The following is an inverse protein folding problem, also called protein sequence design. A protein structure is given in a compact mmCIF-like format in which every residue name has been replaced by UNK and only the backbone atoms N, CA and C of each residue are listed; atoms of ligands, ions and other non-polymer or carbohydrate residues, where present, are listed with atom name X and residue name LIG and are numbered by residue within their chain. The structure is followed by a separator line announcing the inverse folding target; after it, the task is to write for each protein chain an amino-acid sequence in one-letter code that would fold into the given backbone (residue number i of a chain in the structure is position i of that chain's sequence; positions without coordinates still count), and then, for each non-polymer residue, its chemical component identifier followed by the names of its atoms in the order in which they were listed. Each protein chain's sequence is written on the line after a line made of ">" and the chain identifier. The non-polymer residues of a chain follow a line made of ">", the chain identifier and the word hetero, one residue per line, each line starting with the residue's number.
data_IF_626004314609
#
_entry.id   IF_626004314609
#
_cell.length_a   1.000
_cell.length_b   1.000
_cell.length_c   1.000
_cell.angle_alpha   90.00
_cell.angle_beta   90.00
_cell.angle_gamma   90.00
#
_symmetry.space_group_name_H-M   'P 1'
#
loop_
_entity.id
_entity.type
_entity.pdbx_description
1 polymer ?
#
# COMPACT_ATOMS: atom_id res chain seq x y z
N UNK A 1 -6.85 8.52 -19.02
CA UNK A 1 -7.76 7.74 -18.26
C UNK A 1 -9.43 7.81 -18.33
N UNK A 2 -9.87 9.05 -17.28
CA UNK A 2 -10.48 10.18 -17.84
C UNK A 2 -10.84 10.70 -18.48
N UNK A 3 -12.60 11.46 -19.11
CA UNK A 3 -12.35 11.95 -20.23
C UNK A 3 -12.96 12.92 -20.28
N UNK A 4 -13.39 13.38 -18.80
CA UNK A 4 -14.19 14.60 -18.25
C UNK A 4 -13.54 15.09 -17.18
N UNK A 5 -13.96 16.58 -16.92
CA UNK A 5 -13.39 17.24 -15.89
C UNK A 5 -13.22 16.57 -14.60
N UNK A 6 -11.95 16.18 -14.05
CA UNK A 6 -11.30 15.20 -12.92
C UNK A 6 -10.32 16.18 -12.37
N UNK A 7 -10.91 15.77 -10.50
CA UNK A 7 -10.11 16.57 -9.48
C UNK A 7 -9.05 15.61 -9.47
N UNK A 8 -7.94 16.55 -9.00
CA UNK A 8 -6.38 16.17 -8.86
C UNK A 8 -6.49 16.92 -7.36
N UNK A 9 -5.60 15.43 -7.09
CA UNK A 9 -5.30 16.04 -5.91
C UNK A 9 -3.82 15.73 -5.31
N UNK A 10 -2.48 16.34 -5.17
CA UNK A 10 -1.39 15.62 -4.39
C UNK A 10 -0.90 16.04 -3.12
N UNK A 11 -0.69 15.19 -1.81
CA UNK A 11 -0.56 15.26 -1.18
C UNK A 11 0.46 14.75 -0.63
N UNK A 12 2.01 15.60 -0.25
CA UNK A 12 3.15 14.70 0.23
C UNK A 12 3.62 15.64 1.08
N UNK A 13 5.21 14.93 1.33
CA UNK A 13 5.84 15.63 2.66
C UNK A 13 6.63 17.04 2.00
N UNK A 14 7.35 16.82 1.01
CA UNK A 14 7.36 17.98 0.08
C UNK A 14 8.34 17.55 -1.33
N UNK A 15 7.36 18.48 -2.70
CA UNK A 15 8.52 18.33 -3.46
C UNK A 15 9.24 19.42 -3.35
N UNK A 16 9.70 20.25 -4.33
CA UNK A 16 10.68 21.60 -4.27
C UNK A 16 10.07 22.22 -3.85
N UNK A 17 9.10 23.10 -3.13
CA UNK A 17 8.49 23.87 -2.53
C UNK A 17 7.03 23.48 -1.68
N UNK A 18 6.17 23.24 -3.00
CA UNK A 18 4.85 22.76 -2.61
C UNK A 18 5.01 21.42 -1.67
N UNK A 19 4.05 21.16 -0.58
CA UNK A 19 3.44 20.31 0.22
C UNK A 19 2.02 19.58 -0.69
N UNK A 20 1.31 20.26 -1.37
CA UNK A 20 -0.11 19.69 -1.45
C UNK A 20 -0.35 20.85 -2.54
N UNK A 21 -0.89 19.72 -3.58
CA UNK A 21 -1.78 20.68 -4.72
C UNK A 21 -3.03 20.42 -4.87
N UNK A 22 -3.45 21.32 -5.18
CA UNK A 22 -4.76 20.83 -5.77
C UNK A 22 -5.40 21.70 -7.24
N UNK A 23 -6.24 20.61 -8.32
CA UNK A 23 -6.67 21.16 -9.45
C UNK A 23 -7.49 19.98 -10.06
N UNK A 24 -7.62 20.27 -11.43
CA UNK A 24 -8.17 19.52 -12.08
C UNK A 24 -7.83 19.41 -13.08
N UNK A 25 -7.65 17.93 -13.84
CA UNK A 25 -7.30 17.94 -15.83
C UNK A 25 -8.79 17.93 -16.12
N UNK A 26 -8.38 18.60 -18.01
CA UNK A 26 -9.57 18.58 -18.74
C UNK A 26 -9.17 18.66 -19.86
N UNK A 27 -9.47 17.95 -21.00
CA UNK A 27 -8.79 17.51 -22.32
C UNK A 27 -7.17 17.32 -22.51
N UNK A 28 -6.65 16.80 -21.64
CA UNK A 28 -5.46 16.58 -21.43
C UNK A 28 -4.12 17.96 -20.58
N UNK A 29 -4.96 18.53 -20.22
CA UNK A 29 -4.36 20.02 -19.62
C UNK A 29 -4.64 20.03 -17.96
N UNK A 30 -3.83 20.06 -17.41
CA UNK A 30 -3.81 20.54 -15.70
C UNK A 30 -4.11 21.97 -15.54
N UNK A 31 -4.82 22.25 -14.84
CA UNK A 31 -5.17 23.23 -14.01
C UNK A 31 -4.96 23.79 -12.31
N UNK A 32 -4.52 24.27 -12.49
CA UNK A 32 -4.01 24.53 -10.94
C UNK A 32 -4.88 25.31 -10.37
N UNK A 33 -5.26 24.79 -8.74
CA UNK A 33 -6.06 25.71 -7.84
C UNK A 33 -5.52 26.43 -7.01
N UNK A 34 -4.87 25.42 -6.07
CA UNK A 34 -4.14 26.01 -4.92
C UNK A 34 -3.01 24.92 -4.73
N UNK A 35 -1.83 25.60 -4.00
CA UNK A 35 -0.69 24.97 -3.75
C UNK A 35 -0.58 25.49 -2.04
N UNK A 36 -0.08 24.39 -0.87
CA UNK A 36 0.63 24.77 0.41
C UNK A 36 1.75 24.51 -0.11
N UNK A 37 2.64 24.80 0.64
CA UNK A 37 4.19 24.85 0.63
C UNK A 37 4.84 24.92 2.05
N UNK A 38 5.65 23.86 2.16
CA UNK A 38 6.71 24.08 3.40
C UNK A 38 6.92 25.50 4.08
N UNK A 39 6.78 25.47 5.61
CA UNK A 39 6.63 24.50 6.53
C UNK A 39 4.72 23.26 6.43
N UNK A 40 3.93 24.09 5.75
CA UNK A 40 2.59 23.51 5.86
C UNK A 40 2.06 22.16 5.20
N UNK A 41 2.22 21.04 6.08
CA UNK A 41 2.91 19.92 5.23
C UNK A 41 1.78 18.57 5.86
N UNK A 42 0.60 17.96 5.68
CA UNK A 42 -0.09 17.05 6.00
C UNK A 42 1.38 15.78 6.20
N UNK A 43 1.81 15.91 5.17
CA UNK A 43 2.77 13.89 4.83
C UNK A 43 3.59 14.47 5.96
N UNK A 44 4.31 15.58 6.44
CA UNK A 44 5.30 16.26 6.78
C UNK A 44 5.16 15.92 8.86
N UNK A 45 3.77 16.29 9.00
CA UNK A 45 2.68 16.50 10.17
C UNK A 45 2.95 14.60 10.47
N UNK A 46 2.26 13.56 10.04
CA UNK A 46 2.02 12.24 9.82
C UNK A 46 3.42 11.71 10.25
N UNK A 47 4.74 12.32 9.31
CA UNK A 47 6.16 11.35 9.31
C UNK A 47 6.70 11.83 10.56
N UNK A 48 6.56 13.23 11.10
CA UNK A 48 7.02 13.56 12.38
C UNK A 48 5.99 13.27 13.53
N UNK A 49 4.80 12.10 13.38
CA UNK A 49 4.43 11.92 14.26
C UNK A 49 4.66 10.47 14.56
N UNK A 50 5.28 9.60 13.40
CA UNK A 50 5.77 8.42 12.80
C UNK A 50 6.71 8.30 13.35
N UNK A 51 8.22 9.02 13.56
CA UNK A 51 8.69 9.51 14.29
C UNK A 51 8.87 9.02 15.80
N UNK A 52 7.74 10.12 16.07
CA UNK A 52 7.34 10.50 17.81
C UNK A 52 7.26 8.58 18.02
N UNK A 53 6.17 7.94 17.58
CA UNK A 53 6.00 6.56 17.79
C UNK A 53 7.14 5.73 17.50
N UNK A 54 8.29 6.01 17.56
CA UNK A 54 9.40 4.91 17.23
C UNK A 54 9.75 4.30 15.76
N UNK A 55 9.25 4.65 14.81
CA UNK A 55 9.33 4.45 13.61
C UNK A 55 10.25 5.46 12.45
N UNK A 56 10.17 5.21 11.90
CA UNK A 56 11.41 5.80 10.65
C UNK A 56 10.38 6.47 9.38
N UNK A 57 10.68 7.66 9.43
CA UNK A 57 10.15 8.83 8.36
C UNK A 57 10.16 8.14 7.15
N UNK A 58 9.42 8.43 5.84
CA UNK A 58 9.17 7.55 4.86
C UNK A 58 9.01 6.29 4.84
N UNK A 59 9.13 5.36 5.63
CA UNK A 59 8.61 3.44 5.79
C UNK A 59 8.11 3.60 7.22
N UNK A 60 7.74 4.33 7.94
CA UNK A 60 7.24 3.92 9.20
C UNK A 60 5.31 4.24 8.98
N UNK A 61 5.11 4.97 8.08
CA UNK A 61 3.79 5.51 8.24
C UNK A 61 2.93 4.51 7.85
N UNK A 62 3.06 3.44 6.82
CA UNK A 62 1.93 2.49 6.86
C UNK A 62 2.18 1.68 8.42
N UNK A 63 3.27 1.48 9.34
CA UNK A 63 3.02 1.04 10.61
C UNK A 63 2.02 1.70 11.23
N UNK A 64 2.28 3.03 11.53
CA UNK A 64 1.41 3.63 11.87
C UNK A 64 0.08 3.72 11.52
N UNK A 65 -0.51 3.57 10.41
CA UNK A 65 -1.72 3.37 9.79
C UNK A 65 -2.32 2.22 10.02
N UNK A 66 -1.40 1.14 10.27
CA UNK A 66 -1.32 -0.71 10.61
C UNK A 66 -2.02 -0.41 12.07
N UNK A 67 -1.34 0.30 12.96
CA UNK A 67 -1.48 0.49 14.55
C UNK A 67 -2.90 1.11 14.70
N UNK A 68 -3.28 2.22 13.90
CA UNK A 68 -4.52 3.05 14.32
C UNK A 68 -5.51 2.40 14.52
N UNK A 69 -6.20 1.11 13.45
CA UNK A 69 -7.45 0.29 14.45
C UNK A 69 -7.67 -0.58 15.58
N UNK A 70 -6.38 -0.46 16.39
CA UNK A 70 -6.20 -0.67 17.77
C UNK A 70 -6.65 0.14 18.38
N UNK A 71 -6.48 1.62 18.17
CA UNK A 71 -6.27 2.13 19.34
C UNK A 71 -7.81 3.18 19.54
N UNK A 72 -8.10 3.80 20.09
CA UNK A 72 -9.15 4.76 20.25
C UNK A 72 -8.82 6.65 19.99
N UNK A 73 -9.24 6.82 18.98
CA UNK A 73 -8.90 8.54 18.18
C UNK A 73 -9.75 9.21 18.98
N UNK A 74 -10.64 8.99 19.85
CA UNK A 74 -11.10 10.10 21.28
C UNK A 74 -10.59 10.22 22.34
N UNK A 75 -9.49 9.43 22.62
CA UNK A 75 -8.98 9.72 23.72
C UNK A 75 -8.22 11.01 23.99
N UNK A 76 -7.37 11.15 22.27
CA UNK A 76 -7.09 12.27 23.03
C UNK A 76 -6.78 13.20 21.62
N UNK A 77 -7.34 14.30 21.77
CA UNK A 77 -7.09 15.08 20.97
C UNK A 77 -5.42 16.05 20.26
N UNK A 78 -5.20 15.49 18.88
CA UNK A 78 -3.96 16.29 18.61
C UNK A 78 -4.25 17.66 17.80
N UNK A 79 -5.59 18.06 17.44
CA UNK A 79 -5.83 19.14 16.82
C UNK A 79 -4.87 20.34 16.48
N UNK A 80 -4.12 20.55 17.95
CA UNK A 80 -2.99 21.04 17.99
C UNK A 80 -1.90 21.47 17.12
N UNK A 81 -1.26 20.12 16.40
CA UNK A 81 -0.60 19.38 15.45
C UNK A 81 -1.06 20.78 14.36
N UNK A 82 -1.98 20.56 13.66
CA UNK A 82 -2.59 21.25 12.14
C UNK A 82 -4.14 21.81 12.51
N UNK A 83 -4.17 22.96 11.80
CA UNK A 83 -5.21 23.41 11.69
C UNK A 83 -5.91 23.60 10.24
N UNK A 84 -6.68 23.84 9.47
CA UNK A 84 -6.91 24.48 8.29
C UNK A 84 -9.04 24.93 8.48
N UNK A 85 -8.21 26.27 8.23
CA UNK A 85 -9.40 26.97 8.49
C UNK A 85 -9.38 28.03 6.89
N UNK A 86 -10.71 28.78 7.19
CA UNK A 86 -10.81 29.44 5.58
C UNK A 86 -9.88 29.00 4.00
N UNK A 87 -9.83 27.75 4.20
CA UNK A 87 -8.61 27.74 2.88
C UNK A 87 -7.29 28.13 3.21
N UNK A 88 -7.25 27.78 4.29
CA UNK A 88 -5.60 27.99 4.47
C UNK A 88 -5.25 26.69 6.00
N UNK A 89 -3.91 25.91 5.47
CA UNK A 89 -3.26 24.93 6.05
C UNK A 89 -2.50 25.33 6.86
N UNK A 90 -2.41 25.02 8.68
CA UNK A 90 -1.21 25.71 9.05
C UNK A 90 -0.59 24.58 10.45
N UNK A 91 0.26 24.36 9.90
CA UNK A 91 0.86 23.41 10.78
C UNK A 91 1.99 23.75 11.89
N UNK A 92 1.44 23.42 13.09
CA UNK A 92 2.60 24.10 14.20
C UNK A 92 3.63 23.44 14.56
N UNK A 93 4.48 24.47 13.78
CA UNK A 93 5.87 24.36 13.90
C UNK A 93 6.58 24.40 15.26
N UNK A 94 6.41 25.07 16.14
CA UNK A 94 6.32 24.18 17.88
C UNK A 94 6.13 23.08 17.95
N UNK A 95 5.70 22.04 17.83
CA UNK A 95 5.06 20.91 17.79
C UNK A 95 6.18 19.80 16.35
N UNK A 96 5.69 20.30 15.51
CA UNK A 96 6.03 19.16 14.35
C UNK A 96 6.52 20.16 13.13
N UNK A 97 6.93 19.16 11.95
CA UNK A 97 7.63 19.82 10.84
C UNK A 97 8.45 20.72 11.22
N UNK A 98 9.40 20.62 12.08
CA UNK A 98 10.23 21.59 12.36
C UNK A 98 11.91 21.52 11.86
N UNK A 99 12.52 23.01 11.33
CA UNK A 99 13.72 22.57 11.23
C UNK A 99 14.43 23.25 11.88
N UNK A 100 16.24 22.91 11.68
CA UNK A 100 16.73 23.70 11.99
C UNK A 100 17.67 22.86 13.46
N UNK A 101 18.16 23.94 14.60
CA UNK A 101 18.17 24.20 15.90
C UNK A 101 17.26 23.40 17.29
N UNK A 102 15.72 23.59 16.67
CA UNK A 102 14.59 23.72 17.45
C UNK A 102 14.20 22.08 17.62
N UNK A 103 14.77 20.90 16.57
CA UNK A 103 14.62 19.45 16.84
C UNK A 103 14.68 18.97 17.89
N UNK A 104 14.34 18.02 18.52
CA UNK A 104 14.54 16.85 19.38
C UNK A 104 15.65 16.24 19.02
N UNK A 105 16.43 16.27 19.60
CA UNK A 105 17.81 15.13 19.50
C UNK A 105 17.73 14.11 20.45
N UNK A 106 18.34 12.96 19.87
CA UNK A 106 18.27 11.67 20.89
C UNK A 106 19.89 10.68 20.31
N UNK A 107 20.41 10.29 20.72
CA UNK A 107 21.70 9.79 19.60
C UNK A 107 22.11 10.29 18.91
N UNK A 108 22.71 11.50 18.82
CA UNK A 108 22.87 12.54 17.24
C UNK A 108 22.20 12.24 16.12
N UNK A 109 20.74 11.64 16.31
CA UNK A 109 19.90 11.84 15.57
C UNK A 109 18.99 12.96 15.81
N UNK A 110 18.39 13.84 14.55
CA UNK A 110 17.62 14.70 14.85
C UNK A 110 16.32 13.97 14.44
N UNK A 111 15.16 14.38 14.80
CA UNK A 111 13.74 14.27 14.49
C UNK A 111 13.17 15.81 13.66
N UNK A 112 12.20 14.94 13.38
CA UNK A 112 11.16 16.70 12.64
C UNK A 112 10.36 16.88 13.75
N UNK A 113 10.15 16.68 14.82
CA UNK A 113 8.89 17.24 16.24
C UNK A 113 10.39 17.99 17.17
N UNK A 114 10.12 18.87 18.22
CA UNK A 114 10.42 19.41 19.08
C UNK A 114 10.30 18.88 20.03
N UNK A 115 11.07 19.20 21.57
CA UNK A 115 10.79 18.96 22.89
C UNK A 115 9.67 19.47 23.60
N UNK A 116 9.02 20.41 22.96
CA UNK A 116 7.64 20.81 23.23
C UNK A 116 6.63 19.78 22.93
N UNK A 117 6.96 18.87 22.25
CA UNK A 117 5.76 17.85 21.79
C UNK A 117 6.05 16.38 22.81
N UNK A 118 7.21 16.56 23.21
CA UNK A 118 7.64 15.55 24.05
C UNK A 118 6.81 15.66 25.61
N UNK A 119 7.44 17.36 26.16
CA UNK A 119 6.54 17.68 27.18
C UNK A 119 5.24 17.82 27.15
N UNK A 120 4.31 17.40 26.36
CA UNK A 120 2.92 17.79 25.71
C UNK A 120 2.59 15.75 25.86
N UNK A 121 2.92 15.15 25.27
CA UNK A 121 2.78 13.74 25.24
C UNK A 121 3.02 13.20 25.86
N UNK A 122 4.42 13.39 26.21
CA UNK A 122 5.36 12.09 26.83
C UNK A 122 6.46 11.53 26.30
N UNK A 123 7.24 11.02 26.78
CA UNK A 123 8.53 10.58 26.16
C UNK A 123 7.83 9.52 24.52
N UNK A 124 9.33 9.61 23.71
CA UNK A 124 8.94 9.25 22.24
C UNK A 124 9.07 7.43 23.00
N UNK A 125 8.29 6.62 21.93
CA UNK A 125 8.15 5.51 21.87
C UNK A 125 9.47 4.75 21.96
N UNK A 126 9.78 4.17 22.23
CA UNK A 126 11.03 2.89 21.60
C UNK A 126 10.26 1.62 21.46
N UNK A 127 10.80 0.62 20.72
CA UNK A 127 10.16 -0.64 20.43
C UNK A 127 9.50 -0.93 19.80
N UNK A 128 9.13 -2.34 19.57
CA UNK A 128 7.60 -2.81 18.27
C UNK A 128 6.41 -3.35 18.80
N UNK A 129 6.62 -2.99 20.36
CA UNK A 129 4.98 -3.43 20.75
C UNK A 129 4.34 -2.67 21.14
N UNK A 130 2.48 -2.85 20.92
CA UNK A 130 1.53 -2.02 20.71
C UNK A 130 1.29 -1.46 22.40
N UNK A 131 1.74 -0.21 23.05
CA UNK A 131 1.35 -0.41 24.00
C UNK A 131 0.53 0.90 24.38
N UNK A 132 0.06 1.29 25.55
CA UNK A 132 -0.49 2.61 26.01
C UNK A 132 0.56 3.78 26.05
N UNK A 133 0.13 5.34 25.82
CA UNK A 133 -0.75 5.59 25.74
C UNK A 133 -0.71 5.41 23.75
N UNK A 134 0.39 5.33 23.27
CA UNK A 134 1.11 5.36 21.79
C UNK A 134 -0.09 4.57 20.50
N UNK A 135 -0.55 3.71 21.03
CA UNK A 135 -1.66 2.82 20.19
C UNK A 135 -2.63 3.90 19.94
N UNK A 136 -2.83 5.01 21.15
CA UNK A 136 -4.32 5.94 21.33
C UNK A 136 -3.83 7.19 20.55
N UNK A 137 -2.58 7.38 20.26
CA UNK A 137 -1.55 8.68 19.19
C UNK A 137 -1.60 8.26 17.84
N UNK A 138 -1.66 6.98 17.45
CA UNK A 138 -1.87 6.61 16.05
C UNK A 138 -3.19 6.31 15.66
N UNK A 139 -3.85 6.47 16.60
CA UNK A 139 -5.56 6.22 16.39
C UNK A 139 -5.94 7.60 15.81
N UNK A 140 -5.25 8.48 17.12
CA UNK A 140 -5.68 9.92 16.51
C UNK A 140 -4.91 10.65 15.68
N UNK A 141 -3.52 10.54 15.32
CA UNK A 141 -2.84 10.93 14.27
C UNK A 141 -3.86 10.52 13.00
N UNK A 142 -4.27 9.74 13.19
CA UNK A 142 -4.88 9.43 11.52
C UNK A 142 -5.85 9.59 10.88
N UNK A 143 -6.68 10.22 12.29
CA UNK A 143 -8.01 10.43 12.41
C UNK A 143 -7.96 11.75 12.22
N UNK A 144 -6.66 12.89 12.40
CA UNK A 144 -6.68 13.69 12.24
C UNK A 144 -6.29 14.47 10.58
N UNK A 145 -5.58 13.29 10.26
CA UNK A 145 -5.11 13.56 9.24
C UNK A 145 -5.92 13.21 8.14
N UNK A 146 -6.98 12.36 8.25
CA UNK A 146 -8.06 11.84 7.17
C UNK A 146 -9.25 13.54 7.52
N UNK A 147 -9.42 13.93 8.07
CA UNK A 147 -10.68 14.90 8.51
C UNK A 147 -9.89 16.32 8.01
N UNK A 148 -8.59 16.63 8.26
CA UNK A 148 -8.17 17.76 7.45
C UNK A 148 -7.91 17.24 6.11
N UNK A 149 -7.76 16.52 5.14
CA UNK A 149 -7.34 16.03 4.00
C UNK A 149 -8.59 16.28 3.39
N UNK A 150 -9.87 15.90 4.35
CA UNK A 150 -11.03 15.56 3.50
C UNK A 150 -11.42 16.91 3.33
N UNK A 151 -11.84 17.78 4.42
CA UNK A 151 -12.22 19.26 4.55
C UNK A 151 -11.23 19.79 3.58
N UNK A 152 -10.10 20.04 3.27
CA UNK A 152 -9.60 20.20 1.69
C UNK A 152 -9.63 19.97 0.69
N UNK A 153 -9.97 18.59 0.48
CA UNK A 153 -10.86 17.90 -0.57
C UNK A 153 -11.93 18.95 -1.37
N UNK A 154 -13.04 19.01 -0.21
CA UNK A 154 -14.38 19.26 -0.27
C UNK A 154 -14.33 20.78 -0.63
N UNK A 155 -13.53 21.63 0.24
CA UNK A 155 -13.37 22.86 -0.04
C UNK A 155 -12.92 23.69 -1.13
N UNK A 156 -11.62 22.47 -1.89
CA UNK A 156 -10.66 22.87 -3.02
C UNK A 156 -11.73 22.33 -4.48
N UNK A 157 -12.11 21.27 -4.40
CA UNK A 157 -12.30 20.36 -5.06
C UNK A 157 -13.86 19.78 -5.27
N UNK A 158 -14.69 20.28 -4.26
CA UNK A 158 -16.11 20.00 -3.69
C UNK A 158 -17.33 19.95 -5.21
N UNK A 159 -17.01 20.82 -5.79
CA UNK A 159 -17.88 21.78 -7.06
C UNK A 159 -17.54 20.37 -8.15
N UNK A 160 -16.50 20.50 -8.45
CA UNK A 160 -15.71 19.59 -9.71
C UNK A 160 -16.20 17.59 -9.27
N UNK A 161 -16.46 17.88 -7.65
CA UNK A 161 -16.70 16.21 -7.05
C UNK A 161 -17.68 16.41 -7.22
N UNK A 162 -18.69 17.40 -7.34
CA UNK A 162 -20.50 17.36 -7.69
C UNK A 162 -20.61 17.38 -8.65
N UNK A 163 -19.75 17.40 -9.65
CA UNK A 163 -20.08 17.69 -11.02
C UNK A 163 -19.93 16.31 -11.57
N UNK A 164 -18.94 15.82 -11.90
CA UNK A 164 -18.56 14.35 -12.17
C UNK A 164 -18.36 13.12 -11.37
N UNK A 165 -17.72 13.40 -10.26
CA UNK A 165 -17.58 12.32 -9.18
C UNK A 165 -16.26 11.87 -9.28
N UNK A 166 -14.73 12.44 -9.92
CA UNK A 166 -14.26 11.82 -10.36
C UNK A 166 -12.87 12.41 -9.72
N UNK A 167 -11.95 11.61 -9.32
CA UNK A 167 -11.00 12.11 -8.09
C UNK A 167 -9.51 11.38 -8.77
N UNK A 168 -8.32 11.77 -8.94
CA UNK A 168 -7.26 11.29 -9.45
C UNK A 168 -6.11 11.59 -8.04
N UNK A 169 -5.46 10.94 -7.53
CA UNK A 169 -4.55 11.77 -6.22
C UNK A 169 -3.09 11.04 -6.52
N UNK A 170 -2.03 11.65 -6.47
CA UNK A 170 -0.93 11.12 -5.80
C UNK A 170 -0.39 11.77 -5.19
N UNK A 171 1.13 11.44 -4.38
CA UNK A 171 2.14 11.84 -3.21
C UNK A 171 2.29 11.20 -2.49
N UNK A 172 2.80 10.94 -1.54
CA UNK A 172 3.10 9.67 -0.71
C UNK A 172 1.85 9.84 0.10
N UNK A 173 0.85 10.64 0.57
CA UNK A 173 -0.29 10.18 1.62
C UNK A 173 -1.01 9.38 0.56
N UNK A 174 -1.26 9.72 -1.10
CA UNK A 174 -2.14 9.15 -1.12
C UNK A 174 -2.02 7.45 -0.95
N UNK A 175 -0.80 6.70 -0.52
CA UNK A 175 -0.82 5.63 -0.07
C UNK A 175 -1.41 5.12 1.22
N UNK A 176 -2.34 6.59 1.60
CA UNK A 176 -2.76 5.99 3.02
C UNK A 176 -4.04 5.25 2.86
N UNK A 177 -4.44 4.29 2.55
CA UNK A 177 -5.42 3.62 2.12
C UNK A 177 -6.42 4.02 3.28
N UNK A 178 -6.90 4.26 4.61
CA UNK A 178 -7.92 4.09 5.18
C UNK A 178 -8.42 5.98 4.43
N UNK A 179 -7.49 7.01 4.82
CA UNK A 179 -7.66 7.96 3.80
C UNK A 179 -8.28 7.93 2.62
N UNK A 180 -8.00 7.24 1.57
CA UNK A 180 -8.71 6.70 0.41
C UNK A 180 -10.18 6.00 0.53
N UNK A 181 -10.05 5.11 1.89
CA UNK A 181 -11.88 4.55 1.69
C UNK A 181 -12.55 5.90 2.47
N UNK A 182 -12.81 6.63 3.15
CA UNK A 182 -13.35 8.10 3.51
C UNK A 182 -13.12 8.64 2.18
N UNK A 183 -12.33 8.99 1.21
CA UNK A 183 -12.46 9.73 0.10
C UNK A 183 -13.67 9.05 -0.58
N UNK A 184 -13.51 7.90 -0.91
CA UNK A 184 -14.33 6.65 -2.11
C UNK A 184 -15.95 6.92 -1.14
N UNK A 185 -16.07 7.07 0.52
CA UNK A 185 -17.04 7.21 1.14
C UNK A 185 -18.14 8.84 1.07
N UNK A 186 -17.24 9.42 0.59
CA UNK A 186 -17.54 10.87 0.24
C UNK A 186 -19.03 11.42 -0.63
N UNK A 187 -20.27 12.04 -0.29
CA UNK A 187 -21.09 12.45 -1.33
C UNK A 187 -20.83 12.49 -2.46
N UNK A 188 -21.58 12.00 -3.82
CA UNK A 188 -21.18 12.83 -5.22
C UNK A 188 -19.68 11.98 -5.75
N UNK A 189 -18.81 11.66 -4.52
CA UNK A 189 -17.68 10.83 -5.45
C UNK A 189 -18.34 9.27 -5.87
N UNK A 190 -18.05 8.89 -7.36
CA UNK A 190 -18.34 7.69 -8.22
C UNK A 190 -16.80 7.12 -7.90
N UNK A 191 -15.37 7.35 -8.36
CA UNK A 191 -14.36 6.95 -8.48
C UNK A 191 -13.43 7.80 -7.74
N UNK A 192 -12.43 7.37 -7.57
CA UNK A 192 -10.93 7.33 -6.73
C UNK A 192 -10.04 6.70 -7.68
N UNK A 193 -9.28 7.53 -8.52
CA UNK A 193 -7.80 7.02 -8.72
C UNK A 193 -6.61 6.75 -7.89
N UNK A 194 -6.22 6.30 -7.29
CA UNK A 194 -4.59 6.39 -6.96
C UNK A 194 -3.69 5.59 -7.55
N UNK A 195 -2.57 6.93 -7.99
CA UNK A 195 -1.55 5.80 -8.16
C UNK A 195 -0.85 5.29 -7.81
N UNK A 196 -0.38 3.67 -8.38
CA UNK A 196 -0.48 2.52 -7.28
C UNK A 196 1.40 2.82 -7.39
N UNK A 197 1.71 3.93 -7.65
CA UNK A 197 3.35 4.04 -7.56
C UNK A 197 3.40 5.67 -6.57
N UNK A 198 2.41 6.22 -6.19
CA UNK A 198 1.87 7.39 -5.54
C UNK A 198 2.83 8.50 -5.16
N UNK A 199 4.04 7.82 -4.57
CA UNK A 199 5.40 8.89 -3.76
C UNK A 199 6.10 8.76 -5.05
N UNK A 200 7.47 9.61 -4.21
CA UNK A 200 8.74 10.14 -5.61
C UNK A 200 8.93 9.39 -6.21
N UNK A 201 8.79 7.78 -6.67
CA UNK A 201 9.19 6.80 -7.40
C UNK A 201 7.96 7.04 -8.86
N UNK A 202 6.75 7.34 -8.04
CA UNK A 202 5.78 7.91 -9.87
C UNK A 202 6.38 9.08 -10.51
N UNK A 203 7.22 9.95 -9.78
CA UNK A 203 7.27 11.30 -10.73
C UNK A 203 7.85 11.08 -12.10
N UNK A 204 8.83 9.61 -11.81
CA UNK A 204 9.84 9.23 -13.81
C UNK A 204 8.32 9.17 -14.29
N UNK A 205 7.56 8.33 -14.17
CA UNK A 205 6.07 8.40 -15.22
C UNK A 205 5.28 9.43 -15.24
N UNK A 206 5.42 10.29 -13.90
CA UNK A 206 4.74 11.56 -14.50
C UNK A 206 5.63 12.53 -15.33
N UNK A 207 6.78 12.73 -15.18
CA UNK A 207 7.75 13.31 -15.61
C UNK A 207 7.52 12.95 -17.58
N UNK A 208 7.75 11.62 -17.47
CA UNK A 208 7.65 11.06 -19.37
C UNK A 208 6.53 11.22 -19.64
N UNK A 209 5.06 10.57 -19.42
CA UNK A 209 4.14 10.96 -19.71
C UNK A 209 3.46 12.97 -19.81
N UNK A 210 3.98 13.63 -19.06
CA UNK A 210 4.30 14.71 -19.27
C UNK A 210 4.81 15.10 -20.77
N UNK A 211 6.04 14.89 -20.76
CA UNK A 211 7.17 15.07 -21.74
C UNK A 211 6.67 14.28 -23.15
N UNK A 212 5.85 12.90 -23.26
CA UNK A 212 5.51 12.48 -24.33
C UNK A 212 3.88 13.50 -25.02
N UNK A 213 3.24 14.24 -23.77
CA UNK A 213 2.11 14.82 -24.18
C UNK A 213 2.86 16.20 -24.91
N UNK A 214 3.58 16.49 -24.24
CA UNK A 214 3.99 17.95 -25.39
C UNK A 214 4.89 17.42 -26.30
N UNK A 215 5.26 16.61 -26.60
CA UNK A 215 5.35 16.20 -27.75
C UNK A 215 4.23 15.23 -28.78
N UNK A 216 3.03 15.54 -28.39
CA UNK A 216 1.57 15.80 -29.25
C UNK A 216 1.65 14.31 -29.36
N UNK A 217 2.26 13.11 -28.47
CA UNK A 217 1.60 12.11 -28.08
C UNK A 217 0.30 11.56 -27.25
N UNK A 218 -0.75 10.65 -27.34
CA UNK A 218 -1.70 10.72 -26.67
C UNK A 218 -1.31 9.62 -25.69
N UNK A 219 -1.41 10.23 -24.31
CA UNK A 219 -0.92 9.20 -23.57
C UNK A 219 -2.86 8.24 -23.00
N UNK A 220 -2.47 6.82 -23.08
CA UNK A 220 -3.42 6.05 -22.58
C UNK A 220 -3.48 5.70 -21.13
N UNK A 221 -5.01 5.18 -20.71
CA UNK A 221 -4.96 4.42 -19.83
C UNK A 221 -3.96 3.54 -19.21
N UNK A 222 -3.54 3.55 -17.60
CA UNK A 222 -2.90 2.71 -17.21
C UNK A 222 -4.00 1.38 -17.04
N UNK A 223 -3.47 0.38 -17.49
CA UNK A 223 -4.59 -1.08 -17.10
C UNK A 223 -4.20 -1.91 -16.38
N UNK A 224 -2.63 -1.64 -16.08
CA UNK A 224 -1.95 -3.04 -14.88
C UNK A 224 -0.28 -2.25 -14.39
N UNK A 225 -0.15 -2.40 -13.60
CA UNK A 225 1.04 -1.90 -12.93
C UNK A 225 2.24 -3.01 -13.01
N UNK A 226 1.89 -3.74 -13.84
CA UNK A 226 3.58 -4.94 -14.16
C UNK A 226 4.50 -4.13 -15.32
N UNK A 227 4.89 -3.23 -14.77
CA UNK A 227 6.01 -2.53 -15.82
C UNK A 227 7.48 -3.14 -15.72
N UNK A 228 7.84 -3.91 -14.96
CA UNK A 228 9.12 -4.00 -14.83
C UNK A 228 9.70 -5.49 -15.39
N UNK A 229 10.92 -5.87 -15.25
CA UNK A 229 11.57 -7.17 -15.99
C UNK A 229 10.45 -8.21 -16.06
N UNK A 230 10.77 -9.43 -16.54
CA UNK A 230 9.81 -10.51 -16.90
C UNK A 230 10.88 -11.85 -17.38
N UNK A 231 10.89 -13.15 -16.49
CA UNK A 231 12.24 -13.90 -16.61
C UNK A 231 11.33 -14.93 -17.75
N UNK A 232 12.11 -16.00 -18.39
CA UNK A 232 11.99 -16.91 -18.91
C UNK A 232 12.07 -18.50 -18.07
N UNK A 233 11.65 -18.96 -17.88
CA UNK A 233 11.37 -20.46 -17.08
C UNK A 233 12.82 -21.15 -17.88
N UNK A 234 13.84 -20.66 -18.50
CA UNK A 234 14.62 -21.19 -19.04
C UNK A 234 15.89 -20.27 -18.36
N UNK A 235 15.72 -18.94 -18.14
CA UNK A 235 16.35 -18.02 -17.29
C UNK A 235 16.05 -18.83 -15.95
N UNK A 236 15.20 -18.93 -15.54
CA UNK A 236 14.84 -19.16 -13.64
C UNK A 236 15.70 -21.10 -13.82
N UNK A 237 15.78 -21.75 -14.42
CA UNK A 237 16.48 -22.58 -14.37
C UNK A 237 18.03 -21.75 -14.42
N UNK A 238 18.37 -21.58 -15.19
CA UNK A 238 19.94 -21.66 -15.23
C UNK A 238 20.46 -20.81 -14.15
N UNK A 239 19.31 -19.77 -13.63
CA UNK A 239 19.77 -19.14 -12.25
C UNK A 239 19.76 -20.17 -11.03
N UNK A 240 19.12 -20.92 -10.92
CA UNK A 240 18.56 -22.20 -10.44
C UNK A 240 20.63 -23.57 -10.46
N UNK A 241 21.02 -23.39 -11.41
CA UNK A 241 22.19 -24.34 -12.01
C UNK A 241 22.98 -23.43 -11.28
N UNK A 242 23.16 -22.40 -11.38
CA UNK A 242 24.45 -21.13 -11.06
C UNK A 242 24.12 -21.29 -9.30
N UNK A 243 22.98 -20.90 -8.74
CA UNK A 243 23.11 -21.02 -7.25
C UNK A 243 24.18 -21.88 -6.43
N UNK A 244 24.29 -21.16 -5.59
CA UNK A 244 25.93 -21.59 -4.73
C UNK A 244 24.82 -22.87 -3.79
N UNK A 245 23.91 -22.41 -3.55
CA UNK A 245 22.54 -23.50 -2.65
C UNK A 245 22.63 -24.69 -3.35
N UNK A 246 22.66 -24.93 -4.64
CA UNK A 246 22.11 -25.84 -5.48
C UNK A 246 20.79 -26.51 -5.26
N UNK A 247 20.04 -25.61 -5.18
CA UNK A 247 18.57 -26.06 -5.08
C UNK A 247 17.97 -27.03 -5.88
N UNK A 248 16.88 -28.04 -4.98
CA UNK A 248 16.50 -29.19 -5.84
C UNK A 248 14.98 -28.27 -6.64
N UNK A 249 14.90 -28.16 -7.78
CA UNK A 249 14.28 -27.90 -8.51
C UNK A 249 13.39 -28.80 -9.36
N UNK A 250 11.99 -28.68 -9.82
CA UNK A 250 11.59 -29.30 -11.58
C UNK A 250 10.53 -28.73 -12.08
N UNK A 251 10.51 -28.51 -13.47
CA UNK A 251 9.72 -28.31 -14.02
C UNK A 251 8.34 -28.54 -14.19
N UNK A 252 7.22 -27.70 -13.47
CA UNK A 252 5.79 -28.11 -13.60
C UNK A 252 5.23 -27.90 -14.92
N UNK A 253 3.71 -28.50 -15.59
CA UNK A 253 3.21 -28.74 -16.39
C UNK A 253 2.74 -27.07 -16.88
N UNK A 254 1.81 -26.99 -15.09
CA UNK A 254 0.93 -25.75 -15.23
C UNK A 254 1.13 -25.39 -13.57
N UNK A 255 1.99 -23.93 -13.32
CA UNK A 255 2.44 -23.89 -12.39
C UNK A 255 1.25 -22.80 -11.47
N UNK A 256 0.18 -22.80 -11.87
CA UNK A 256 -0.71 -22.20 -11.68
C UNK A 256 -1.70 -22.94 -10.85
N UNK A 257 -1.75 -24.43 -11.40
CA UNK A 257 -2.18 -25.36 -10.47
C UNK A 257 -1.38 -25.73 -9.48
N UNK A 258 -0.31 -26.02 -9.90
CA UNK A 258 0.63 -26.73 -8.66
C UNK A 258 0.62 -25.64 -7.87
N UNK A 259 0.49 -24.25 -8.09
CA UNK A 259 0.79 -23.04 -6.62
C UNK A 259 -0.43 -23.53 -6.08
N UNK A 260 -1.40 -23.63 -6.86
CA UNK A 260 -3.24 -23.64 -5.37
C UNK A 260 -2.97 -25.08 -4.97
N UNK A 261 -2.62 -26.00 -5.35
CA UNK A 261 -2.09 -27.35 -4.97
C UNK A 261 -1.67 -27.15 -3.40
N UNK A 262 -0.58 -26.66 -3.65
CA UNK A 262 0.45 -26.24 -2.39
C UNK A 262 -0.29 -24.72 -1.37
N UNK A 263 -0.93 -24.42 -1.38
CA UNK A 263 -1.54 -23.23 -1.15
C UNK A 263 -2.67 -24.08 -0.17
N UNK A 264 -3.47 -24.81 -0.98
CA UNK A 264 -4.42 -25.37 -0.21
C UNK A 264 -4.56 -26.79 0.20
N UNK A 265 -3.35 -27.11 0.74
CA UNK A 265 -2.00 -27.67 1.38
C UNK A 265 -1.96 -27.29 2.70
N UNK A 266 -2.24 -25.80 2.82
CA UNK A 266 -2.03 -25.20 3.73
C UNK A 266 -0.29 -24.42 3.98
N UNK A 267 0.40 -24.68 2.75
CA UNK A 267 1.67 -23.63 2.71
C UNK A 267 1.75 -22.46 2.05
N UNK A 268 2.65 -21.29 2.84
CA UNK A 268 3.14 -20.75 2.04
C UNK A 268 3.64 -20.75 1.01
N UNK A 269 3.66 -20.31 0.01
CA UNK A 269 4.33 -19.93 -1.33
C UNK A 269 4.83 -18.58 -1.97
N UNK A 270 6.20 -18.83 -2.05
CA UNK A 270 6.79 -17.60 -2.65
C UNK A 270 6.52 -17.75 -4.29
N UNK A 271 6.29 -16.81 -4.79
CA UNK A 271 5.70 -17.01 -6.14
C UNK A 271 6.27 -15.46 -7.30
N UNK A 272 6.95 -15.76 -8.03
CA UNK A 272 7.90 -14.70 -9.25
C UNK A 272 7.09 -15.10 -10.02
N UNK A 273 6.18 -14.43 -11.07
CA UNK A 273 6.09 -14.94 -12.55
C UNK A 273 6.03 -13.28 -13.59
N UNK A 274 5.99 -13.47 -14.33
CA UNK A 274 5.87 -12.52 -15.24
C UNK A 274 6.19 -11.28 -15.27
N UNK A 275 6.35 -10.22 -15.66
CA UNK A 275 6.64 -8.98 -15.37
C UNK A 275 6.32 -8.32 -14.01
N UNK A 276 7.70 -7.91 -13.26
CA UNK A 276 7.66 -7.46 -11.72
C UNK A 276 6.28 -5.87 -12.30
N UNK A 277 5.62 -5.83 -10.82
CA UNK A 277 4.71 -4.65 -10.49
C UNK A 277 5.59 -3.40 -10.43
N UNK A 278 5.30 -2.33 -10.82
CA UNK A 278 5.72 -0.96 -10.05
C UNK A 278 5.06 -0.49 -9.07
N UNK A 279 5.73 -0.08 -8.00
CA UNK A 279 4.82 0.13 -6.95
C UNK A 279 5.50 -0.26 -5.58
N UNK A 280 5.08 0.22 -4.70
CA UNK A 280 5.50 -0.62 -3.04
C UNK A 280 4.56 -1.81 -2.78
N UNK A 281 3.65 -2.03 -3.78
CA UNK A 281 2.38 -3.35 -3.53
C UNK A 281 3.08 -4.26 -4.74
N UNK A 282 2.82 -5.59 -3.52
CA UNK A 282 3.06 -6.89 -4.61
C UNK A 282 1.72 -7.20 -4.80
N UNK A 283 1.15 -7.24 -6.55
CA UNK A 283 -0.21 -7.84 -6.98
C UNK A 283 -0.09 -8.96 -7.99
N UNK A 284 0.70 -9.89 -7.39
CA UNK A 284 0.75 -11.50 -8.12
C UNK A 284 1.77 -11.61 -9.06
N UNK A 285 2.18 -11.13 -8.58
CA UNK A 285 3.73 -11.30 -9.41
C UNK A 285 5.17 -11.82 -9.70
N UNK A 286 5.18 -10.70 -8.01
CA UNK A 286 6.86 -11.16 -6.81
C UNK A 286 5.86 -10.95 -5.48
N UNK A 287 5.33 -12.22 -4.96
CA UNK A 287 4.39 -12.38 -3.69
C UNK A 287 4.72 -13.87 -2.97
N UNK A 288 4.50 -13.29 -1.98
CA UNK A 288 4.58 -14.93 -0.86
C UNK A 288 2.58 -14.64 -0.96
N UNK A 289 2.62 -16.00 -0.77
CA UNK A 289 1.08 -16.40 -1.04
C UNK A 289 0.18 -17.12 -0.25
N UNK A 290 -0.87 -17.39 0.46
CA UNK A 290 -1.08 -18.53 1.16
C UNK A 290 -2.99 -18.91 1.28
N UNK A 291 -3.52 -19.60 1.65
CA UNK A 291 -4.90 -19.63 1.27
C UNK A 291 -5.10 -19.27 2.84
N UNK A 292 -6.46 -18.02 2.25
CA UNK A 292 -6.72 -17.33 3.70
C UNK A 292 -7.52 -17.88 4.79
N UNK A 293 -8.42 -19.17 4.10
CA UNK A 293 -9.30 -19.90 4.60
C UNK A 293 -8.38 -21.09 5.41
N UNK A 294 -7.42 -21.00 5.17
CA UNK A 294 -6.24 -22.01 5.98
C UNK A 294 -5.65 -21.61 7.14
N UNK A 295 -6.08 -22.00 8.50
CA UNK A 295 -5.78 -21.52 9.61
C UNK A 295 -4.50 -20.75 10.24
N UNK A 296 -3.99 -20.12 10.55
CA UNK A 296 -2.43 -19.60 10.84
C UNK A 296 -2.23 -19.38 9.87
N UNK A 297 -2.42 -19.12 8.28
CA UNK A 297 -1.17 -19.13 7.54
C UNK A 297 -0.60 -18.09 7.41
N UNK A 298 -1.14 -16.94 8.09
CA UNK A 298 -0.83 -15.60 8.27
C UNK A 298 1.01 -15.63 9.31
N UNK A 299 0.34 -16.60 10.47
CA UNK A 299 1.22 -16.69 11.29
C UNK A 299 2.04 -17.07 11.08
N UNK A 300 2.33 -18.18 10.23
CA UNK A 300 3.25 -18.71 9.65
C UNK A 300 4.44 -18.09 8.13
N UNK A 301 3.61 -17.57 7.55
CA UNK A 301 4.39 -15.99 6.84
C UNK A 301 4.71 -15.25 7.69
N UNK A 302 4.21 -14.87 8.76
CA UNK A 302 4.67 -13.74 9.13
C UNK A 302 6.37 -14.65 10.26
N UNK A 303 6.07 -15.41 10.47
CA UNK A 303 7.22 -16.39 11.68
C UNK A 303 8.37 -16.51 10.21
N UNK A 304 8.02 -16.95 9.43
CA UNK A 304 8.85 -17.60 8.39
C UNK A 304 9.78 -16.60 7.53
N UNK A 305 9.57 -15.72 7.53
CA UNK A 305 9.86 -14.62 6.69
C UNK A 305 9.47 -13.21 6.98
N UNK A 306 8.53 -12.61 7.33
CA UNK A 306 8.43 -11.28 7.79
C UNK A 306 8.98 -10.73 9.12
N UNK A 307 9.09 -11.57 10.00
CA UNK A 307 9.43 -11.37 11.62
C UNK A 307 8.57 -9.91 11.59
N UNK A 308 7.64 -9.55 11.52
CA UNK A 308 6.76 -8.57 11.55
C UNK A 308 6.28 -8.25 12.72
N UNK A 309 5.72 -7.20 13.41
CA UNK A 309 4.81 -6.94 14.34
C UNK A 309 3.32 -8.18 13.84
N UNK A 310 2.65 -8.58 14.67
CA UNK A 310 1.48 -9.64 14.90
C UNK A 310 0.43 -8.95 14.11
N UNK A 311 -0.08 -7.52 14.62
CA UNK A 311 -0.81 -6.75 14.19
C UNK A 311 -0.75 -6.17 12.54
N UNK A 312 0.32 -6.20 11.94
CA UNK A 312 0.03 -5.91 10.71
C UNK A 312 -0.21 -6.70 9.75
N UNK A 313 -1.71 -6.44 9.00
CA UNK A 313 -2.63 -6.95 8.78
C UNK A 313 -1.85 -7.83 6.92
N UNK A 314 -2.37 -8.57 6.70
CA UNK A 314 -2.46 -9.27 5.07
C UNK A 314 -3.38 -9.13 4.33
N UNK A 315 -3.01 -8.86 3.05
CA UNK A 315 -4.01 -8.44 2.01
C UNK A 315 -4.97 -9.32 1.11
N UNK A 316 -6.23 -9.33 0.82
CA UNK A 316 -6.81 -10.58 -0.18
C UNK A 316 -6.16 -9.36 -1.74
N UNK A 317 -6.10 -10.79 -2.55
CA UNK A 317 -6.54 -11.04 -3.57
C UNK A 317 -7.33 -11.80 -4.39
N UNK A 318 -8.35 -10.88 -5.29
CA UNK A 318 -9.84 -12.19 -5.38
C UNK A 318 -10.45 -11.52 -6.95
N UNK A 319 -11.07 -12.58 -7.28
CA UNK A 319 -11.33 -12.23 -8.60
C UNK A 319 -12.53 -11.35 -8.37
N UNK A 320 -12.27 -11.01 -9.91
CA UNK A 320 -13.33 -9.74 -10.06
C UNK A 320 -14.88 -9.85 -9.63
N UNK A 321 -14.94 -11.52 -10.32
CA UNK A 321 -16.52 -12.00 -10.47
C UNK A 321 -17.32 -11.78 -8.89
N UNK A 322 -15.83 -12.00 -7.64
CA UNK A 322 -16.62 -11.77 -6.41
C UNK A 322 -16.36 -10.64 -6.11
N UNK A 323 -15.76 -9.37 -6.27
CA UNK A 323 -15.16 -8.54 -5.47
C UNK A 323 -16.76 -7.60 -5.25
N UNK A 324 -17.80 -7.44 -5.80
CA UNK A 324 -18.79 -6.94 -5.09
C UNK A 324 -19.13 -8.14 -3.96
N UNK A 325 -19.46 -9.26 -3.83
CA UNK A 325 -20.42 -9.18 -2.99
C UNK A 325 -19.19 -9.38 -1.67
N UNK A 326 -17.64 -9.45 -1.76
CA UNK A 326 -16.97 -9.31 -0.39
C UNK A 326 -16.63 -7.99 -0.16
N UNK A 327 -16.35 -7.35 -1.02
CA UNK A 327 -16.23 -5.56 -0.64
C UNK A 327 -17.50 -4.42 -0.62
N UNK A 328 -18.93 -5.11 -1.20
CA UNK A 328 -19.53 -4.33 -0.55
C UNK A 328 -19.75 -3.17 -1.66
N UNK A 329 -19.01 -3.33 -2.89
CA UNK A 329 -19.08 -1.71 -3.62
C UNK A 329 -18.21 -2.32 -5.19
N UNK A 330 -18.83 -2.12 -6.18
CA UNK A 330 -18.32 -1.79 -7.97
C UNK A 330 -17.04 -0.93 -7.63
N UNK A 331 -16.78 -0.27 -7.12
CA UNK A 331 -15.26 0.47 -6.83
C UNK A 331 -14.56 -0.43 -7.61
N UNK A 332 -13.70 0.07 -8.45
CA UNK A 332 -12.66 -0.53 -8.82
C UNK A 332 -11.04 -0.66 -7.72
N UNK A 333 -10.59 -1.68 -7.72
CA UNK A 333 -9.60 -2.42 -6.59
C UNK A 333 -8.02 -2.76 -7.22
N UNK A 334 -7.65 -2.53 -8.50
CA UNK A 334 -6.49 -3.00 -9.10
C UNK A 334 -5.09 -3.12 -8.31
N UNK A 335 -4.89 -2.03 -7.13
CA UNK A 335 -3.62 -1.76 -6.60
C UNK A 335 -3.53 -2.01 -5.42
N UNK A 336 -4.52 -2.41 -4.84
CA UNK A 336 -3.92 -2.29 -3.13
C UNK A 336 -3.98 -1.13 -2.57
N UNK A 337 -4.63 -0.01 -3.16
CA UNK A 337 -4.48 1.14 -2.70
C UNK A 337 -5.82 1.73 -2.30
N UNK A 338 -6.57 1.05 -1.65
CA UNK A 338 -8.05 0.86 -0.91
C UNK A 338 -8.00 -0.05 -0.37
N UNK A 339 -8.67 0.45 0.93
CA UNK A 339 -9.37 -0.20 2.14
C UNK A 339 -10.63 -0.67 1.96
N UNK A 340 -11.25 -1.89 2.09
CA UNK A 340 -13.06 -1.42 2.13
C UNK A 340 -13.86 -2.37 3.02
N UNK A 341 -14.84 -2.41 3.56
CA UNK A 341 -15.79 -2.96 4.74
C UNK A 341 -15.66 -4.48 4.12
N UNK A 342 -15.29 -5.67 4.58
CA UNK A 342 -15.75 -6.72 3.81
C UNK A 342 -16.88 -7.04 4.75
N UNK A 343 -17.86 -7.61 3.60
CA UNK A 343 -19.26 -8.60 4.00
C UNK A 343 -19.05 -9.73 4.98
N UNK A 344 -19.64 -9.56 6.16
CA UNK A 344 -19.62 -10.08 7.40
C UNK A 344 -20.13 -11.65 6.74
N UNK A 345 -20.44 -12.23 6.05
CA UNK A 345 -21.01 -13.56 5.20
C UNK A 345 -19.10 -14.26 4.88
N UNK A 346 -18.27 -13.11 4.89
CA UNK A 346 -16.87 -13.33 4.07
C UNK A 346 -16.03 -13.68 4.95
N UNK A 347 -16.42 -12.42 6.38
CA UNK A 347 -14.89 -12.53 7.53
C UNK A 347 -14.67 -14.05 7.88
N UNK A 348 -15.28 -14.52 8.29
CA UNK A 348 -15.02 -16.03 8.88
C UNK A 348 -14.74 -17.17 7.70
N UNK A 349 -15.04 -16.52 6.44
CA UNK A 349 -14.13 -17.41 5.36
C UNK A 349 -12.45 -17.49 4.78
N UNK A 350 -12.11 -16.14 5.30
CA UNK A 350 -11.02 -15.39 4.97
C UNK A 350 -10.17 -14.83 6.07
N UNK A 351 -10.38 -15.56 7.27
CA UNK A 351 -10.26 -14.67 7.93
C UNK A 351 -8.58 -13.92 8.50
N UNK A 352 -7.83 -14.72 7.72
CA UNK A 352 -6.71 -14.42 7.33
C UNK A 352 -6.16 -12.76 6.56
N UNK A 353 -7.09 -12.38 6.14
CA UNK A 353 -6.64 -11.48 5.47
C UNK A 353 -7.85 -10.12 5.50
N UNK A 354 -8.82 -10.38 6.71
CA UNK A 354 -9.67 -9.33 7.23
C UNK A 354 -8.89 -9.02 8.37
N UNK A 355 -8.55 -7.70 8.87
CA UNK A 355 -8.15 -6.65 9.39
C UNK A 355 -9.23 -6.75 10.65
N UNK A 356 -8.88 -6.15 12.20
CA UNK A 356 -9.46 -5.82 13.30
C UNK A 356 -11.02 -5.13 13.53
N UNK A 357 -10.65 -4.82 12.51
CA UNK A 357 -12.07 -3.26 12.07
C UNK A 357 -12.76 -4.26 11.08
N UNK A 358 -12.47 -5.34 10.43
CA UNK A 358 -13.30 -5.40 9.92
C UNK A 358 -13.40 -5.55 8.22
N UNK A 359 -12.30 -4.79 8.36
CA UNK A 359 -11.92 -4.11 6.34
C UNK A 359 -10.91 -4.82 6.05
N UNK A 360 -10.46 -5.05 4.69
CA UNK A 360 -9.48 -5.15 3.98
C UNK A 360 -8.94 -4.27 3.01
N UNK A 361 -7.20 -4.17 2.48
CA UNK A 361 -6.79 -3.94 1.40
C UNK A 361 -6.89 -4.37 0.37
N UNK A 362 -8.03 -4.75 -0.77
CA UNK A 362 -8.19 -5.56 -1.49
C UNK A 362 -7.46 -5.08 -3.26
N UNK A 363 -7.03 -6.19 -3.49
CA UNK A 363 -6.94 -6.28 -4.55
C UNK A 363 -7.68 -7.07 -5.55
N UNK A 364 -8.25 -6.49 -6.72
CA UNK A 364 -9.10 -7.24 -7.71
C UNK A 364 -8.93 -7.73 -9.07
N UNK A 365 -8.66 -9.00 -9.11
CA UNK A 365 -7.47 -9.55 -10.18
C UNK A 365 -8.66 -9.94 -11.49
N UNK A 366 -8.57 -9.42 -12.45
CA UNK A 366 -8.98 -10.30 -13.88
C UNK A 366 -8.23 -10.75 -14.90
N UNK A 367 -8.73 -11.21 -15.63
CA UNK A 367 -8.27 -12.65 -16.39
C UNK A 367 -7.26 -11.74 -17.49
N UNK A 368 -7.61 -10.51 -17.67
CA UNK A 368 -6.99 -9.60 -18.85
C UNK A 368 -6.02 -8.96 -18.59
N UNK A 369 -5.80 -8.58 -16.98
CA UNK A 369 -4.39 -8.20 -16.92
C UNK A 369 -3.46 -8.88 -15.84
N UNK A 370 -4.00 -10.40 -15.78
CA UNK A 370 -2.80 -11.36 -15.28
C UNK A 370 -3.45 -12.48 -15.25
N UNK A 371 -3.13 -13.41 -16.46
CA UNK A 371 -3.91 -14.56 -16.34
C UNK A 371 -3.75 -15.49 -15.88
N UNK A 372 -2.12 -16.07 -15.34
CA UNK A 372 -1.60 -17.18 -14.70
C UNK A 372 -1.88 -16.72 -13.03
N UNK A 373 -2.01 -15.52 -12.36
CA UNK A 373 -2.39 -15.18 -11.27
C UNK A 373 -4.03 -15.45 -10.86
N UNK A 374 -5.05 -14.85 -11.89
CA UNK A 374 -6.07 -15.54 -12.20
C UNK A 374 -6.68 -16.99 -12.50
N UNK A 375 -5.94 -17.59 -12.75
CA UNK A 375 -5.89 -19.30 -13.30
C UNK A 375 -5.43 -19.60 -11.54
N UNK A 376 -4.61 -19.22 -10.93
CA UNK A 376 -4.16 -19.76 -9.77
C UNK A 376 -5.43 -19.65 -8.44
N UNK A 377 -6.05 -18.41 -8.66
CA UNK A 377 -6.95 -17.88 -7.58
C UNK A 377 -8.38 -18.98 -8.34
N UNK A 378 -8.17 -19.52 -9.54
CA UNK A 378 -9.64 -20.20 -10.25
C UNK A 378 -9.11 -21.43 -9.76
N UNK A 379 -7.91 -21.78 -9.67
CA UNK A 379 -7.70 -23.46 -9.08
C UNK A 379 -7.67 -23.78 -7.56
N UNK A 380 -7.66 -22.65 -6.70
CA UNK A 380 -7.61 -22.64 -5.58
C UNK A 380 -9.26 -22.07 -4.60
N UNK A 381 -9.72 -21.66 -6.00
CA UNK A 381 -11.42 -21.86 -5.72
C UNK A 381 -12.06 -23.21 -5.96
N UNK A 382 -11.67 -23.88 -6.43
CA UNK A 382 -12.10 -25.28 -7.03
C UNK A 382 -11.77 -26.35 -5.90
N UNK A 383 -10.60 -26.17 -5.63
CA UNK A 383 -9.76 -27.07 -4.24
C UNK A 383 -10.58 -26.52 -2.68
N UNK A 384 -11.16 -25.26 -2.60
CA UNK A 384 -11.01 -24.69 -1.31
C UNK A 384 -12.41 -24.25 -1.23
N UNK A 385 -13.30 -23.86 -1.90
CA UNK A 385 -14.28 -23.35 -2.35
C UNK A 385 -14.73 -21.70 -2.17
N UNK A 386 -13.15 -21.02 -2.21
CA UNK A 386 -12.97 -19.89 -1.87
C UNK A 386 -11.99 -19.10 -3.10
N UNK A 387 -12.55 -17.97 -4.18
CA UNK A 387 -11.84 -17.29 -4.74
C UNK A 387 -10.83 -16.05 -4.06
N UNK A 388 -10.32 -16.40 -3.36
CA UNK A 388 -9.31 -15.12 -2.90
C UNK A 388 -7.88 -15.99 -2.07
N UNK A 389 -6.84 -14.70 -2.35
CA UNK A 389 -5.91 -15.38 -1.90
C UNK A 389 -4.43 -14.70 -0.95
N UNK A 390 -4.44 -14.73 -0.03
CA UNK A 390 -3.48 -14.22 0.84
C UNK A 390 -2.54 -13.55 -0.06
N UNK A 391 -2.12 -11.98 -0.30
CA UNK A 391 -0.88 -11.62 -0.88
C UNK A 391 0.09 -10.70 -0.41
N UNK A 392 0.87 -10.86 0.11
CA UNK A 392 2.06 -9.95 0.18
C UNK A 392 3.56 -9.65 -0.37
N UNK A 393 4.38 -8.69 -0.55
CA UNK A 393 5.20 -8.67 -1.14
C UNK A 393 6.63 -9.83 -0.43
N UNK A 394 7.34 -10.08 -1.98
CA UNK A 394 8.21 -11.28 -1.96
C UNK A 394 9.37 -10.02 -1.54
N UNK A 395 9.96 -10.43 0.19
CA UNK A 395 11.37 -10.14 0.58
C UNK A 395 11.08 -10.33 1.92
N UNK A 396 12.14 -9.88 2.69
CA UNK A 396 12.36 -10.23 4.28
C UNK A 396 12.26 -8.83 4.60
N UNK A 397 11.94 -8.58 5.96
CA UNK A 397 12.05 -7.47 6.67
C UNK A 397 13.22 -6.50 6.40
N UNK A 398 13.54 -5.23 5.95
CA UNK A 398 14.37 -4.89 5.69
C UNK A 398 14.93 -4.70 4.50
N UNK A 399 14.29 -5.44 3.68
CA UNK A 399 14.90 -5.65 1.93
C UNK A 399 13.80 -5.16 1.14
N UNK A 400 14.00 -4.53 -0.08
CA UNK A 400 13.62 -4.21 -1.15
C UNK A 400 12.73 -5.82 -1.88
N UNK A 401 11.62 -5.27 -2.06
CA UNK A 401 11.04 -6.53 -3.12
C UNK A 401 11.70 -6.88 -4.44
N UNK A 402 12.51 -8.74 -4.45
CA UNK A 402 13.01 -9.07 -4.91
C UNK A 402 12.22 -8.71 -6.25
N UNK A 403 13.50 -8.67 -7.51
CA UNK A 403 13.44 -8.65 -8.75
C UNK A 403 13.42 -10.13 -9.67
N UNK A 404 15.18 -10.28 -9.94
CA UNK A 404 15.53 -11.42 -10.42
C UNK A 404 15.27 -12.61 -9.96
N UNK A 405 15.09 -13.58 -11.07
CA UNK A 405 15.47 -15.36 -10.04
C UNK A 405 16.18 -15.35 -9.13
N UNK A 406 17.51 -14.59 -9.00
CA UNK A 406 18.83 -14.47 -8.39
C UNK A 406 18.28 -13.77 -7.15
N UNK A 407 18.04 -13.46 -7.40
CA UNK A 407 16.96 -12.48 -5.63
C UNK A 407 16.18 -13.07 -4.85
N UNK A 408 15.06 -14.09 -5.90
CA UNK A 408 14.46 -14.57 -5.08
C UNK A 408 14.94 -15.90 -4.32
N UNK A 409 15.82 -16.80 -5.16
CA UNK A 409 16.21 -17.81 -4.54
C UNK A 409 17.16 -17.07 -3.60
N UNK A 410 17.81 -16.21 -3.18
CA UNK A 410 18.99 -15.37 -2.05
C UNK A 410 17.54 -15.44 -1.21
N UNK A 411 16.42 -14.72 -0.99
CA UNK A 411 15.65 -14.51 -0.31
C UNK A 411 15.18 -15.69 0.13
N UNK A 412 14.54 -16.78 -0.53
CA UNK A 412 14.07 -17.82 -0.78
C UNK A 412 14.90 -18.75 0.57
N UNK A 413 16.25 -18.89 -0.10
CA UNK A 413 17.19 -20.34 0.27
C UNK A 413 17.42 -18.60 1.96
N UNK A 414 17.20 -17.62 2.28
CA UNK A 414 17.32 -16.72 3.56
C UNK A 414 16.19 -16.81 4.93
N UNK A 415 14.66 -17.76 4.42
CA UNK A 415 14.08 -17.43 5.36
C UNK A 415 13.66 -18.87 5.41
N UNK A 416 12.53 -19.02 6.06
CA UNK A 416 12.14 -20.43 6.47
C UNK A 416 10.91 -21.18 5.50
N UNK A 417 10.83 -20.45 4.40
CA UNK A 417 9.52 -21.02 3.44
C UNK A 417 10.29 -22.47 2.28
N UNK A 418 9.39 -23.10 2.58
CA UNK A 418 9.22 -24.88 1.99
C UNK A 418 9.49 -24.51 0.29
N UNK A 419 8.71 -23.64 -0.26
CA UNK A 419 7.89 -24.03 -1.68
C UNK A 419 8.30 -22.47 -2.23
N UNK A 420 9.27 -22.00 -3.72
CA UNK A 420 9.42 -21.41 -4.49
C UNK A 420 8.88 -21.22 -6.29
N UNK A 421 7.94 -20.83 -6.41
CA UNK A 421 7.59 -20.97 -7.88
C UNK A 421 8.17 -19.88 -8.94
N UNK A 422 9.23 -20.51 -9.51
CA UNK A 422 9.63 -19.13 -10.57
C UNK A 422 9.27 -19.73 -11.71
N UNK A 423 8.20 -19.17 -12.45
CA UNK A 423 7.36 -19.25 -13.81
C UNK A 423 7.27 -21.14 -13.74
N UNK A 424 7.23 -22.09 -14.69
CA UNK A 424 7.00 -23.16 -14.71
C UNK A 424 7.99 -24.14 -13.86
N UNK A 425 8.91 -23.33 -12.78
CA UNK A 425 10.49 -23.88 -11.89
C UNK A 425 9.47 -24.26 -10.39
N UNK A 426 9.55 -24.96 -9.61
CA UNK A 426 9.32 -25.23 -8.20
C UNK A 426 10.32 -25.87 -7.82
N UNK A 427 11.21 -24.89 -6.82
CA UNK A 427 12.38 -25.06 -5.63
C UNK A 427 11.40 -25.84 -4.77
N UNK A 428 11.98 -26.68 -3.84
CA UNK A 428 11.62 -27.26 -2.88
C UNK A 428 12.74 -27.46 -1.73
N UNK A 429 12.80 -27.18 -0.69
CA UNK A 429 13.25 -27.44 0.46
C UNK A 429 12.94 -28.48 1.40
N UNK A 430 13.76 -29.01 1.68
CA UNK A 430 13.62 -30.33 2.61
C UNK A 430 13.08 -30.02 4.38
#
# INVERSE_FOLDING_TARGET
>A
GFKEKTAIVGIDGKGEYATTFFGYGENGVIHKIKEFYDPDSLGGMYGAITEYLGFDMLDGEFKVMGMAPYGDASKYDLSRLVTFENGELRVNTKLVNVVGLRRYKENDKGYYFTPELIEWLGPKRHGDEIDDPYIHYAASVQALLEDVALKMIDYYLGDIIKETGRIAMAGGVALNVKLNQRIIAMPHVKELFVQPASGDNGTSLGAATYAAYLAGDTIQKMEHAYLGPAYTTEECIAACEAHHEKPVFTRVANAAQKGAELLASGNPLAWLQGRMEFGPRSLGCRSILGDPSYPGVADRINAQIKYRERWRPFCPSMLDRVAVDILQTEHPAPYMTFTFDVNDTWKSRIPEVVHEDGTARAQVVTRETNPRYYELIEHLEKLRGIPVVLNTSLNRRGEPMICSPTDALNMFFGCDLEYLMMEDVLVTKK
#
